data_IF_248188564043
#
_entry.id   IF_248188564043
#
_cell.length_a   1.000
_cell.length_b   1.000
_cell.length_c   1.000
_cell.angle_alpha   90.00
_cell.angle_beta   90.00
_cell.angle_gamma   90.00
#
_symmetry.space_group_name_H-M   'P 1'
#
loop_
_entity.id
_entity.type
_entity.pdbx_description
1 polymer ?
#
# COMPACT_ATOMS: atom_id res chain seq x y z
N UNK A 1 34.37 60.14 0.83
CA UNK A 1 33.19 59.26 0.57
C UNK A 1 32.91 58.03 -0.56
N UNK A 2 32.91 57.24 -0.12
CA UNK A 2 33.12 56.11 -0.87
C UNK A 2 33.11 54.42 -0.06
N UNK A 3 33.58 54.29 1.13
CA UNK A 3 33.67 53.27 1.87
C UNK A 3 32.56 53.10 3.24
N UNK A 4 31.67 53.41 3.48
CA UNK A 4 30.48 53.44 3.92
C UNK A 4 29.72 52.96 3.73
N UNK A 5 29.64 52.66 2.41
CA UNK A 5 28.22 51.99 1.49
C UNK A 5 27.85 50.76 1.18
N UNK A 6 28.74 50.02 1.32
CA UNK A 6 28.72 48.51 1.03
C UNK A 6 28.50 47.66 2.76
N UNK A 7 28.69 48.28 3.77
CA UNK A 7 28.62 47.41 4.70
C UNK A 7 27.09 47.76 5.21
N UNK A 8 26.09 48.72 4.68
CA UNK A 8 24.74 48.35 5.18
C UNK A 8 23.86 47.38 4.37
N UNK A 9 24.48 47.34 3.15
CA UNK A 9 24.09 46.58 2.10
C UNK A 9 24.24 44.97 2.69
N UNK A 10 25.06 44.44 3.42
CA UNK A 10 25.49 43.68 3.39
C UNK A 10 24.68 42.55 4.70
N UNK A 11 24.52 43.85 5.62
CA UNK A 11 23.63 43.56 6.83
C UNK A 11 22.01 43.09 6.46
N UNK A 12 21.81 43.62 5.49
CA UNK A 12 20.00 43.83 4.97
C UNK A 12 19.86 42.44 4.39
N UNK A 13 20.95 41.84 3.65
CA UNK A 13 20.63 40.32 3.52
C UNK A 13 20.26 39.13 4.31
N UNK A 14 20.56 39.57 5.93
CA UNK A 14 20.34 38.78 6.72
C UNK A 14 19.24 39.12 7.97
N UNK A 15 18.58 40.22 6.93
CA UNK A 15 17.39 40.52 8.18
C UNK A 15 16.13 39.94 7.38
N UNK A 16 15.96 39.49 6.75
CA UNK A 16 14.58 38.84 6.12
C UNK A 16 14.56 37.40 7.04
N UNK A 17 14.19 36.99 8.25
CA UNK A 17 13.81 35.95 8.97
C UNK A 17 12.11 36.24 8.47
N UNK A 18 12.06 35.46 7.06
CA UNK A 18 10.48 34.79 6.67
C UNK A 18 10.60 34.03 7.93
N UNK A 19 9.46 33.78 8.48
CA UNK A 19 8.66 33.23 9.89
C UNK A 19 8.68 31.83 9.02
N UNK A 20 9.54 30.89 9.18
CA UNK A 20 9.58 29.29 8.53
C UNK A 20 8.12 29.44 9.50
N UNK A 21 6.82 29.37 8.91
CA UNK A 21 6.04 28.59 9.19
C UNK A 21 5.71 27.13 9.53
N UNK A 22 7.09 26.75 10.78
CA UNK A 22 7.09 25.36 11.03
C UNK A 22 5.86 24.91 11.50
N UNK A 23 5.13 23.73 11.41
CA UNK A 23 4.34 23.13 12.19
C UNK A 23 4.99 23.59 13.63
N UNK A 24 4.20 24.12 14.38
CA UNK A 24 4.47 24.30 15.92
C UNK A 24 4.08 23.34 17.31
N UNK A 25 3.32 22.22 16.64
CA UNK A 25 3.33 21.25 17.42
C UNK A 25 3.39 20.30 17.02
N UNK A 26 4.50 19.31 17.38
CA UNK A 26 4.56 17.56 16.99
C UNK A 26 3.24 17.02 17.22
N UNK A 27 2.42 16.77 16.34
CA UNK A 27 1.41 15.46 16.02
C UNK A 27 1.85 14.34 17.09
N UNK A 28 1.32 13.62 18.16
CA UNK A 28 1.59 12.85 18.72
C UNK A 28 0.18 11.82 18.31
N UNK A 29 0.13 10.93 18.53
CA UNK A 29 -0.94 9.61 18.38
C UNK A 29 -1.72 9.84 20.04
N UNK A 30 -2.74 9.39 19.59
CA UNK A 30 -3.68 9.47 21.00
C UNK A 30 -3.41 8.63 21.89
N UNK A 31 -3.52 7.46 21.07
CA UNK A 31 -3.14 6.01 21.48
C UNK A 31 -1.81 5.28 20.75
N UNK A 32 -1.43 4.45 21.37
CA UNK A 32 -0.55 3.50 20.70
C UNK A 32 -0.90 1.88 21.09
N UNK A 33 -1.46 1.32 20.08
CA UNK A 33 -1.45 -0.27 20.15
C UNK A 33 -0.50 -0.97 19.58
N UNK A 34 -0.36 -2.36 20.29
CA UNK A 34 0.77 -3.06 20.00
C UNK A 34 0.34 -4.57 19.35
N UNK A 35 0.61 -5.12 18.69
CA UNK A 35 0.15 -6.18 18.12
C UNK A 35 -0.43 -7.35 19.11
N UNK A 36 -1.45 -7.76 18.83
CA UNK A 36 -2.09 -8.91 20.25
C UNK A 36 -1.14 -9.93 19.83
N UNK A 37 -0.58 -10.46 18.86
CA UNK A 37 -0.16 -11.59 18.09
C UNK A 37 1.26 -11.22 17.54
N UNK A 38 1.95 -12.38 17.67
CA UNK A 38 3.66 -12.55 17.01
C UNK A 38 3.65 -13.92 16.92
N UNK A 39 4.03 -14.39 15.25
CA UNK A 39 4.73 -15.65 14.78
C UNK A 39 6.02 -15.47 13.57
N UNK A 40 6.51 -16.94 13.52
CA UNK A 40 7.33 -16.81 12.15
C UNK A 40 6.55 -18.04 11.64
N UNK A 41 6.74 -17.97 10.15
CA UNK A 41 5.68 -18.41 9.11
C UNK A 41 6.75 -19.69 8.26
N UNK A 42 5.86 -20.69 8.08
CA UNK A 42 6.64 -21.66 6.97
C UNK A 42 7.12 -20.94 5.63
N UNK A 43 8.38 -21.23 5.13
CA UNK A 43 8.37 -21.09 3.64
C UNK A 43 6.88 -20.73 2.85
N UNK A 44 6.78 -19.55 2.06
CA UNK A 44 5.85 -19.59 1.11
C UNK A 44 6.06 -20.16 -0.11
N UNK A 45 6.92 -20.67 -0.54
CA UNK A 45 7.01 -21.84 -1.37
C UNK A 45 6.76 -23.20 -1.05
N UNK A 46 6.27 -23.95 0.12
CA UNK A 46 5.54 -24.74 0.43
C UNK A 46 3.95 -24.66 0.27
N UNK A 47 3.49 -23.64 0.38
CA UNK A 47 2.56 -23.34 0.39
C UNK A 47 1.79 -23.99 -0.44
N UNK A 48 0.14 -24.69 -0.59
CA UNK A 48 -0.48 -25.36 -1.23
C UNK A 48 -0.82 -24.05 -2.56
N UNK A 49 -0.72 -25.07 -3.79
CA UNK A 49 -1.50 -24.01 -5.15
C UNK A 49 -2.52 -24.40 -4.94
N UNK A 50 -3.56 -23.00 -5.46
CA UNK A 50 -5.12 -22.74 -5.33
C UNK A 50 -5.18 -22.49 -7.04
N UNK A 51 -5.91 -23.04 -7.54
CA UNK A 51 -6.29 -22.76 -8.93
C UNK A 51 -7.83 -22.80 -8.99
N UNK A 52 -8.48 -22.72 -7.93
CA UNK A 52 -10.08 -22.71 -7.63
C UNK A 52 -10.49 -21.43 -7.76
N UNK A 53 -9.90 -20.44 -8.05
CA UNK A 53 -10.65 -19.06 -8.52
C UNK A 53 -11.23 -18.92 -9.26
N UNK A 54 -11.96 -19.23 -9.90
CA UNK A 54 -13.28 -19.41 -11.27
C UNK A 54 -14.27 -17.87 -10.52
N UNK A 55 -13.89 -17.62 -11.47
CA UNK A 55 -15.21 -16.37 -11.60
C UNK A 55 -16.64 -16.67 -11.39
N UNK A 56 -17.31 -16.52 -10.55
CA UNK A 56 -18.77 -16.68 -10.57
C UNK A 56 -19.40 -15.81 -11.54
N UNK A 57 -20.22 -16.22 -12.10
CA UNK A 57 -20.60 -15.57 -13.76
C UNK A 57 -21.77 -14.55 -13.31
N UNK A 58 -22.02 -14.89 -12.03
CA UNK A 58 -23.05 -13.85 -11.05
C UNK A 58 -22.89 -12.40 -10.74
N UNK A 59 -21.28 -12.53 -10.46
CA UNK A 59 -20.20 -11.33 -10.15
C UNK A 59 -19.99 -10.71 -11.13
N UNK A 60 -19.82 -11.10 -12.47
CA UNK A 60 -19.35 -10.44 -13.62
C UNK A 60 -20.21 -9.69 -13.96
N UNK A 61 -21.63 -10.40 -14.07
CA UNK A 61 -22.81 -9.45 -14.39
C UNK A 61 -23.31 -8.27 -13.43
N UNK A 62 -22.89 -8.48 -12.36
CA UNK A 62 -23.06 -7.41 -11.82
C UNK A 62 -22.26 -6.09 -11.90
N UNK A 63 -21.10 -6.28 -12.26
CA UNK A 63 -20.38 -5.54 -12.67
C UNK A 63 -20.60 -4.21 -14.20
N UNK A 64 -21.14 -5.26 -15.08
CA UNK A 64 -21.75 -4.21 -16.02
C UNK A 64 -22.48 -3.31 -15.76
N UNK A 65 -23.33 -3.94 -14.80
CA UNK A 65 -25.00 -3.13 -14.08
C UNK A 65 -24.54 -1.91 -13.08
N UNK A 66 -23.06 -1.61 -12.66
CA UNK A 66 -22.31 -0.43 -11.91
C UNK A 66 -22.14 0.73 -13.21
N UNK A 67 -23.43 0.63 -14.11
CA UNK A 67 -23.15 2.00 -14.37
C UNK A 67 -22.87 3.10 -13.68
N UNK A 68 -21.56 4.17 -13.18
CA UNK A 68 -21.47 4.67 -12.22
C UNK A 68 -21.82 5.60 -12.52
N UNK A 69 -22.82 5.62 -11.93
CA UNK A 69 -24.21 7.02 -11.41
C UNK A 69 -23.01 7.71 -10.99
N UNK A 70 -22.68 8.40 -11.81
CA UNK A 70 -21.60 9.55 -11.01
C UNK A 70 -22.78 10.59 -10.20
N UNK A 71 -21.80 10.20 -8.73
CA UNK A 71 -22.71 10.62 -7.63
C UNK A 71 -22.91 12.31 -8.39
N UNK A 72 -24.20 12.56 -7.95
CA UNK A 72 -24.69 14.27 -9.04
C UNK A 72 -24.06 15.55 -7.53
N UNK A 73 -23.39 14.87 -6.27
CA UNK A 73 -23.09 15.59 -5.45
C UNK A 73 -21.17 15.58 -5.82
N UNK A 74 -20.24 14.83 -6.73
CA UNK A 74 -19.33 15.14 -7.12
C UNK A 74 -19.47 16.18 -7.86
N UNK A 75 -19.81 17.65 -7.70
CA UNK A 75 -19.37 18.31 -8.66
C UNK A 75 -17.41 18.29 -9.58
N UNK A 76 -17.90 17.94 -10.72
CA UNK A 76 -16.79 18.20 -11.40
C UNK A 76 -16.27 19.40 -10.74
N UNK A 77 -14.83 19.45 -10.56
CA UNK A 77 -14.49 20.59 -9.75
C UNK A 77 -14.73 22.01 -11.40
N UNK A 78 -15.00 23.04 -10.55
CA UNK A 78 -15.48 24.16 -11.87
C UNK A 78 -14.16 24.09 -12.64
N UNK A 79 -14.22 23.63 -13.47
CA UNK A 79 -12.74 23.84 -14.62
C UNK A 79 -12.72 25.25 -15.11
N UNK A 80 -13.68 26.02 -15.37
CA UNK A 80 -13.97 27.40 -16.31
C UNK A 80 -13.51 28.37 -15.11
N UNK A 81 -14.41 28.48 -13.98
CA UNK A 81 -13.44 28.85 -12.63
C UNK A 81 -12.76 28.59 -11.33
N UNK A 82 -11.43 27.52 -12.22
CA UNK A 82 -10.29 27.55 -11.04
C UNK A 82 -9.72 28.74 -11.25
N UNK A 83 -9.19 28.63 -10.22
CA UNK A 83 -7.60 29.42 -10.37
C UNK A 83 -6.68 28.62 -11.11
N UNK A 84 -5.73 29.09 -11.62
CA UNK A 84 -5.09 28.43 -13.02
C UNK A 84 -4.06 28.18 -11.33
N UNK A 85 -3.73 26.51 -11.71
CA UNK A 85 -2.80 25.97 -10.36
C UNK A 85 -1.23 26.45 -11.03
N UNK A 86 -0.69 27.24 -10.36
CA UNK A 86 0.84 27.76 -10.63
C UNK A 86 1.38 26.69 -11.46
N UNK A 87 1.10 25.11 -10.15
CA UNK A 87 2.13 23.97 -10.75
C UNK A 87 1.71 23.60 -12.02
N UNK A 88 0.64 23.96 -12.85
CA UNK A 88 0.40 22.92 -13.94
C UNK A 88 1.30 23.13 -14.51
N UNK A 89 1.93 21.37 -15.17
CA UNK A 89 2.82 21.72 -16.40
C UNK A 89 2.29 22.31 -17.80
N UNK A 90 2.44 23.75 -18.24
CA UNK A 90 2.18 24.32 -19.69
C UNK A 90 2.98 23.45 -20.80
N UNK A 91 3.94 22.71 -20.67
CA UNK A 91 4.76 22.21 -21.52
C UNK A 91 4.97 20.69 -21.46
N UNK A 92 4.87 19.92 -22.44
CA UNK A 92 5.58 18.83 -22.16
C UNK A 92 6.56 18.81 -21.96
N UNK A 93 7.62 18.13 -20.63
CA UNK A 93 8.42 17.54 -20.59
C UNK A 93 9.51 17.05 -21.81
N UNK A 94 11.15 16.98 -21.48
CA UNK A 94 11.57 16.48 -22.37
C UNK A 94 11.02 14.72 -21.75
N UNK A 95 11.02 13.98 -23.14
CA UNK A 95 10.98 12.62 -22.30
C UNK A 95 12.09 11.98 -23.14
N UNK A 96 12.74 11.16 -22.26
CA UNK A 96 13.74 9.87 -22.72
C UNK A 96 12.74 8.91 -23.39
N UNK A 97 13.35 8.49 -24.62
CA UNK A 97 12.93 7.07 -25.33
C UNK A 97 12.53 5.96 -24.34
N UNK A 98 11.32 5.64 -24.20
CA UNK A 98 10.91 4.30 -23.29
C UNK A 98 11.41 3.07 -23.27
N UNK A 99 12.58 2.94 -22.23
CA UNK A 99 13.43 1.51 -22.62
C UNK A 99 12.05 0.56 -22.72
N UNK A 100 12.70 -0.56 -23.55
CA UNK A 100 12.30 -1.79 -24.27
C UNK A 100 11.58 -2.99 -22.88
N UNK A 101 10.84 -3.17 -23.01
CA UNK A 101 10.04 -4.23 -21.93
C UNK A 101 10.64 -5.08 -22.06
N UNK A 102 11.18 -5.74 -20.54
CA UNK A 102 12.72 -6.77 -20.63
C UNK A 102 11.82 -8.10 -20.21
N UNK A 103 10.61 -8.04 -19.22
CA UNK A 103 9.74 -8.76 -18.75
C UNK A 103 8.09 -8.81 -19.10
N UNK A 104 7.69 -9.66 -19.47
CA UNK A 104 5.76 -9.37 -19.37
C UNK A 104 5.16 -10.77 -18.18
N UNK A 105 4.19 -10.03 -17.04
CA UNK A 105 3.72 -11.67 -15.92
C UNK A 105 2.13 -11.12 -16.40
N UNK A 106 1.97 -12.49 -16.88
CA UNK A 106 0.00 -12.18 -16.89
C UNK A 106 -0.26 -11.68 -15.10
N UNK A 107 -1.36 -11.02 -15.76
CA UNK A 107 -2.22 -11.60 -14.24
C UNK A 107 -2.83 -11.80 -13.68
N UNK A 108 -3.07 -12.73 -12.44
CA UNK A 108 -3.51 -13.35 -11.82
C UNK A 108 -5.30 -12.93 -11.64
N UNK A 109 -6.19 -13.67 -11.70
CA UNK A 109 -7.90 -13.62 -11.53
C UNK A 109 -7.82 -14.45 -10.78
N UNK A 110 -8.28 -13.48 -9.27
CA UNK A 110 -8.55 -14.49 -8.37
C UNK A 110 -10.37 -14.51 -7.87
N UNK A 111 -11.11 -14.09 -9.27
CA UNK A 111 -12.90 -14.51 -9.19
C UNK A 111 -13.28 -13.52 -8.31
N UNK A 112 -12.76 -12.50 -7.55
CA UNK A 112 -13.37 -11.57 -6.31
C UNK A 112 -13.54 -10.03 -6.88
N UNK A 113 -14.72 -9.20 -6.62
CA UNK A 113 -15.15 -7.79 -6.60
C UNK A 113 -15.10 -6.75 -5.81
N UNK A 114 -14.58 -5.90 -5.71
CA UNK A 114 -13.34 -5.41 -6.55
C UNK A 114 -12.45 -6.32 -6.25
N UNK A 115 -11.16 -6.24 -7.59
CA UNK A 115 -9.77 -7.09 -7.73
C UNK A 115 -8.85 -6.63 -6.88
N UNK A 116 -8.95 -5.61 -6.49
CA UNK A 116 -7.95 -4.57 -4.99
C UNK A 116 -6.19 -5.28 -5.68
N UNK A 117 -5.99 -5.11 -7.19
CA UNK A 117 -4.89 -5.64 -7.29
C UNK A 117 -3.52 -4.66 -7.00
N UNK A 118 -2.66 -5.50 -6.28
CA UNK A 118 -1.31 -4.74 -5.95
C UNK A 118 -0.15 -5.74 -6.25
N UNK A 119 0.99 -5.14 -6.27
CA UNK A 119 1.94 -5.92 -7.16
C UNK A 119 3.28 -5.22 -6.98
N UNK A 120 4.43 -5.79 -6.72
CA UNK A 120 5.82 -5.23 -6.84
C UNK A 120 6.88 -5.49 -6.86
N UNK A 121 8.08 -4.56 -7.73
CA UNK A 121 8.98 -5.91 -7.85
C UNK A 121 10.38 -5.63 -6.91
N UNK A 122 10.69 -7.08 -6.23
CA UNK A 122 11.79 -6.90 -5.91
C UNK A 122 13.37 -6.84 -6.70
N UNK A 123 14.42 -7.09 -5.67
CA UNK A 123 15.45 -7.58 -6.40
C UNK A 123 15.49 -9.12 -7.66
N UNK A 124 15.16 -9.57 -7.07
CA UNK A 124 14.73 -10.85 -7.97
C UNK A 124 13.33 -11.94 -8.28
N UNK A 125 12.20 -10.81 -7.51
CA UNK A 125 11.00 -11.49 -8.28
C UNK A 125 9.95 -10.44 -8.33
N UNK A 126 9.30 -10.73 -8.85
CA UNK A 126 7.82 -10.19 -8.70
C UNK A 126 6.47 -10.48 -8.03
N UNK A 127 6.04 -9.92 -7.04
CA UNK A 127 5.01 -10.43 -6.18
C UNK A 127 3.61 -9.71 -6.40
N UNK A 128 2.72 -10.51 -6.88
CA UNK A 128 1.58 -10.09 -7.17
C UNK A 128 0.19 -10.44 -6.48
N UNK A 129 -0.56 -9.68 -6.07
CA UNK A 129 -1.48 -9.83 -4.92
C UNK A 129 -2.58 -9.36 -5.73
N UNK A 130 -3.90 -10.17 -5.42
CA UNK A 130 -5.17 -9.55 -6.23
C UNK A 130 -6.02 -10.49 -5.52
N UNK A 131 -7.02 -9.43 -5.00
CA UNK A 131 -7.68 -9.75 -3.67
C UNK A 131 -7.29 -10.64 -2.84
N UNK A 132 -8.15 -11.66 -3.31
CA UNK A 132 -7.97 -13.01 -2.15
C UNK A 132 -6.95 -14.20 -2.85
N UNK A 133 -5.85 -14.06 -3.73
CA UNK A 133 -4.71 -14.64 -4.39
C UNK A 133 -3.68 -13.68 -4.32
N UNK A 134 -2.69 -14.68 -4.22
CA UNK A 134 -1.02 -14.05 -4.48
C UNK A 134 -0.18 -15.09 -5.27
N UNK A 135 0.78 -14.97 -6.07
CA UNK A 135 1.65 -15.37 -6.65
C UNK A 135 2.85 -14.57 -6.90
N UNK A 136 4.04 -15.37 -6.54
CA UNK A 136 5.75 -15.24 -6.68
C UNK A 136 6.16 -15.55 -8.29
N UNK A 137 6.55 -14.65 -9.20
CA UNK A 137 7.58 -14.82 -9.84
C UNK A 137 8.69 -14.60 -9.92
N UNK A 138 9.94 -15.25 -10.50
CA UNK A 138 11.07 -15.12 -10.39
C UNK A 138 11.42 -14.53 -11.75
N UNK A 139 11.67 -12.94 -11.38
CA UNK A 139 11.50 -11.55 -12.55
C UNK A 139 12.86 -12.27 -13.63
N UNK A 140 13.75 -12.95 -13.52
CA UNK A 140 14.67 -13.85 -14.79
C UNK A 140 13.81 -14.48 -15.26
N UNK A 141 13.18 -15.42 -14.45
CA UNK A 141 12.64 -16.39 -15.78
C UNK A 141 11.47 -15.97 -16.01
N UNK A 142 10.67 -15.18 -15.29
CA UNK A 142 8.80 -15.46 -15.34
C UNK A 142 8.52 -16.93 -15.15
N UNK A 143 9.06 -17.88 -14.21
CA UNK A 143 8.25 -18.73 -13.60
C UNK A 143 7.61 -18.76 -12.18
N UNK A 144 6.50 -19.24 -12.34
CA UNK A 144 5.41 -19.09 -10.59
C UNK A 144 6.62 -19.85 -9.94
N UNK A 145 6.83 -18.73 -8.83
CA UNK A 145 8.28 -20.11 -7.53
C UNK A 145 7.45 -20.11 -6.45
N UNK A 146 6.12 -19.55 -6.09
CA UNK A 146 5.12 -19.61 -4.59
C UNK A 146 3.41 -19.20 -5.43
N UNK A 147 2.90 -20.02 -5.11
CA UNK A 147 1.13 -19.56 -5.49
C UNK A 147 1.36 -19.90 -6.62
N UNK A 148 -0.21 -19.87 -7.13
CA UNK A 148 -0.94 -19.17 -6.49
C UNK A 148 -1.33 -19.70 -5.66
N UNK A 149 -1.63 -18.95 -4.34
CA UNK A 149 -2.28 -19.46 -3.50
C UNK A 149 -3.23 -18.43 -2.09
N UNK A 150 -4.17 -18.91 -1.63
CA UNK A 150 -4.83 -17.70 -0.80
C UNK A 150 -4.04 -16.64 0.24
N UNK A 151 -4.09 -15.55 -0.04
CA UNK A 151 -3.79 -14.64 0.92
C UNK A 151 -3.08 -14.99 2.14
N UNK A 152 -4.43 -15.33 2.96
CA UNK A 152 -4.43 -15.91 4.27
C UNK A 152 -3.30 -17.06 5.01
N UNK A 153 -3.08 -18.03 3.80
CA UNK A 153 -1.74 -18.80 4.11
C UNK A 153 0.20 -18.09 3.86
N UNK A 154 -0.45 -16.57 3.95
CA UNK A 154 0.96 -16.08 3.53
C UNK A 154 1.22 -16.43 5.56
N UNK A 155 0.33 -16.24 6.17
CA UNK A 155 0.23 -16.34 7.99
C UNK A 155 -0.18 -17.52 8.33
N UNK A 156 0.36 -18.23 9.42
CA UNK A 156 -0.37 -19.26 10.03
C UNK A 156 -1.40 -19.16 10.54
N UNK A 157 -2.31 -20.17 10.92
CA UNK A 157 -3.82 -19.97 10.48
C UNK A 157 -3.97 -19.96 12.27
N UNK A 158 -3.30 -20.16 13.27
CA UNK A 158 -3.03 -19.89 14.39
C UNK A 158 -3.16 -18.35 14.88
N UNK A 159 -2.70 -17.61 13.95
CA UNK A 159 -2.53 -16.20 13.76
C UNK A 159 -4.09 -15.66 14.27
N UNK A 160 -4.47 -14.86 15.24
CA UNK A 160 -5.78 -13.70 15.28
C UNK A 160 -6.26 -13.78 14.46
N UNK A 161 -7.10 -13.54 13.42
CA UNK A 161 -7.61 -13.06 12.30
C UNK A 161 -6.97 -14.10 10.65
N UNK A 162 -5.94 -14.74 10.86
CA UNK A 162 -5.34 -15.57 9.52
C UNK A 162 -6.34 -16.58 9.18
N UNK A 163 -7.07 -17.26 10.00
CA UNK A 163 -8.24 -17.56 9.52
C UNK A 163 -9.20 -17.51 8.30
N UNK A 164 -9.28 -16.27 8.06
CA UNK A 164 -9.95 -15.65 6.86
C UNK A 164 -9.78 -15.44 5.87
N UNK A 165 -9.65 -15.48 4.65
CA UNK A 165 -8.76 -15.06 3.41
C UNK A 165 -9.73 -13.95 2.76
N UNK A 166 -9.66 -12.34 3.74
CA UNK A 166 -10.53 -11.49 3.51
C UNK A 166 -10.77 -10.18 2.36
N UNK A 167 -9.15 -10.52 2.15
CA UNK A 167 -8.70 -9.52 1.14
C UNK A 167 -8.12 -7.66 1.34
N UNK A 168 -8.47 -7.15 0.41
CA UNK A 168 -7.52 -5.95 -0.28
C UNK A 168 -5.96 -5.56 0.69
N UNK A 169 -5.63 -6.89 -0.41
CA UNK A 169 -3.80 -6.91 -0.01
C UNK A 169 -3.39 -6.18 -0.68
N UNK A 170 -1.69 -5.61 0.78
CA UNK A 170 -0.83 -4.65 0.22
C UNK A 170 0.68 -5.81 -0.05
N UNK A 171 1.33 -5.23 -1.44
CA UNK A 171 2.27 -5.87 -0.83
C UNK A 171 3.71 -4.92 -1.25
N UNK A 172 4.77 -4.48 -0.55
CA UNK A 172 5.84 -3.59 -0.93
C UNK A 172 7.18 -4.19 -0.53
N UNK A 173 7.67 -3.42 -1.44
CA UNK A 173 9.50 -3.81 -1.40
C UNK A 173 9.79 -3.19 -0.78
N UNK A 174 10.91 -2.85 0.75
CA UNK A 174 11.71 -2.12 1.28
C UNK A 174 12.65 -2.15 0.73
N UNK A 175 13.29 -1.11 -0.23
CA UNK A 175 14.54 -1.37 -0.88
C UNK A 175 15.64 -0.87 -0.01
N UNK A 176 15.40 -0.48 1.70
CA UNK A 176 16.60 0.17 2.24
C UNK A 176 16.59 -1.13 3.50
N UNK A 177 15.57 -2.09 3.47
CA UNK A 177 15.40 -3.12 4.72
C UNK A 177 15.87 -4.48 3.67
N UNK A 178 15.93 -4.02 2.13
CA UNK A 178 16.10 -5.58 1.64
C UNK A 178 15.03 -6.34 1.81
N UNK A 179 13.77 -6.20 2.64
CA UNK A 179 13.04 -6.93 2.58
C UNK A 179 11.12 -6.41 1.91
N UNK A 180 10.30 -7.62 1.84
CA UNK A 180 8.94 -7.64 1.37
C UNK A 180 8.17 -6.89 2.53
N UNK A 181 7.10 -6.46 2.47
CA UNK A 181 5.62 -6.48 3.64
C UNK A 181 4.76 -6.81 2.67
N UNK A 182 4.03 -7.48 3.22
CA UNK A 182 2.62 -7.43 3.17
C UNK A 182 1.47 -7.54 4.11
N UNK A 183 0.60 -7.06 3.91
CA UNK A 183 -0.68 -6.55 4.65
C UNK A 183 -2.20 -7.08 4.07
N UNK A 184 -3.00 -7.89 4.73
CA UNK A 184 -4.31 -8.01 4.61
C UNK A 184 -5.18 -7.38 5.96
N UNK A 185 -6.96 -7.29 5.68
CA UNK A 185 -7.36 -7.33 6.91
C UNK A 185 -8.00 -8.25 7.15
N UNK A 186 -8.78 -8.59 7.91
CA UNK A 186 -9.78 -9.77 8.55
C UNK A 186 -10.72 -9.04 9.00
N UNK A 187 -11.99 -9.48 8.45
CA UNK A 187 -13.30 -9.09 9.19
C UNK A 187 -14.40 -10.19 9.60
N UNK A 188 -14.15 -11.11 8.80
CA UNK A 188 -14.80 -12.78 8.97
C UNK A 188 -15.10 -12.76 10.41
N UNK A 189 -14.24 -12.68 11.34
CA UNK A 189 -13.90 -13.13 12.67
C UNK A 189 -14.89 -12.51 13.69
N UNK A 190 -15.38 -12.93 14.97
CA UNK A 190 -15.74 -12.01 16.42
C UNK A 190 -15.24 -10.40 16.10
N UNK A 191 -14.12 -10.59 15.96
CA UNK A 191 -13.39 -8.75 15.58
C UNK A 191 -12.89 -8.71 14.16
N UNK A 192 -12.41 -7.33 14.17
CA UNK A 192 -11.50 -7.15 13.19
C UNK A 192 -10.21 -6.83 12.95
N UNK A 193 -9.34 -7.21 12.15
CA UNK A 193 -7.72 -7.65 12.12
C UNK A 193 -6.96 -6.87 11.11
N UNK A 194 -6.03 -6.37 11.84
CA UNK A 194 -4.99 -6.11 10.30
C UNK A 194 -3.94 -6.75 10.70
N UNK A 195 -3.63 -7.97 9.36
CA UNK A 195 -2.55 -8.99 9.55
C UNK A 195 -1.02 -8.10 8.80
N UNK A 196 -0.25 -8.00 9.39
CA UNK A 196 1.11 -7.53 9.08
C UNK A 196 1.96 -8.83 8.91
N UNK A 197 3.06 -8.99 7.48
CA UNK A 197 4.06 -9.91 7.94
C UNK A 197 5.07 -9.15 6.84
N UNK A 198 6.40 -9.53 7.80
CA UNK A 198 7.67 -8.52 6.79
C UNK A 198 8.58 -10.07 6.55
N UNK A 199 9.10 -10.59 5.47
CA UNK A 199 9.81 -11.73 4.93
C UNK A 199 10.82 -11.23 6.19
N UNK A 200 12.05 -12.54 5.95
CA UNK A 200 12.73 -13.18 7.16
C UNK A 200 14.08 -12.28 6.29
N UNK A 201 14.23 -12.19 4.91
CA UNK A 201 15.08 -11.88 3.80
C UNK A 201 14.73 -11.24 2.58
N UNK A 202 15.72 -11.12 1.65
CA UNK A 202 15.16 -10.77 0.52
C UNK A 202 14.14 -11.59 -0.17
N UNK A 203 14.44 -13.04 -0.09
CA UNK A 203 13.92 -13.62 -0.83
C UNK A 203 11.97 -13.92 -0.20
N UNK A 204 11.43 -13.77 -1.24
CA UNK A 204 9.44 -13.36 -0.49
C UNK A 204 9.08 -15.11 -0.17
N UNK A 205 9.61 -15.88 -1.34
CA UNK A 205 9.30 -17.55 -1.06
C UNK A 205 10.11 -18.20 0.41
N UNK A 206 10.88 -17.60 0.92
CA UNK A 206 11.37 -17.88 2.95
C UNK A 206 9.81 -17.42 3.55
N UNK A 207 10.55 -17.77 4.87
CA UNK A 207 9.97 -17.25 6.31
C UNK A 207 9.49 -16.24 6.16
N UNK A 208 8.49 -15.99 6.90
CA UNK A 208 8.50 -14.21 7.49
C UNK A 208 7.56 -13.99 8.85
N UNK A 209 7.88 -12.81 9.24
CA UNK A 209 7.50 -12.69 10.81
C UNK A 209 6.29 -12.23 10.55
N UNK A 210 5.64 -12.39 11.38
CA UNK A 210 4.01 -11.76 11.08
C UNK A 210 3.04 -11.98 12.56
N UNK A 211 2.42 -10.63 12.58
CA UNK A 211 1.82 -9.64 13.22
C UNK A 211 0.03 -9.80 13.34
N UNK A 212 -0.46 -9.59 14.34
CA UNK A 212 -2.22 -9.28 14.25
C UNK A 212 -2.07 -7.97 15.12
N UNK A 213 -2.98 -7.60 14.32
CA UNK A 213 -3.10 -6.10 15.35
C UNK A 213 -4.87 -5.86 15.33
N UNK A 214 -5.49 -5.86 16.66
CA UNK A 214 -6.75 -5.83 16.65
C UNK A 214 -7.28 -4.41 17.00
N UNK A 215 -8.20 -4.28 15.98
CA UNK A 215 -8.67 -2.79 15.24
C UNK A 215 -10.05 -2.63 15.21
N UNK A 216 -10.10 -1.37 15.88
CA UNK A 216 -11.72 -1.35 16.22
C UNK A 216 -13.24 -1.34 15.00
N UNK A 217 -12.42 -1.66 13.72
CA UNK A 217 -13.39 -1.46 12.58
C UNK A 217 -12.47 -1.87 11.44
N UNK A 218 -13.29 -2.41 10.73
CA UNK A 218 -12.90 -3.06 9.10
C UNK A 218 -11.86 -1.51 8.74
N UNK A 219 -10.83 -2.24 8.56
CA UNK A 219 -9.13 -1.21 8.20
C UNK A 219 -9.53 -1.29 6.66
N UNK A 220 -10.45 -0.57 6.32
CA UNK A 220 -10.39 -0.58 5.00
C UNK A 220 -9.86 -0.12 3.94
N UNK A 221 -9.14 -0.15 2.72
CA UNK A 221 -8.75 0.89 1.90
C UNK A 221 -7.18 1.01 1.96
N UNK A 222 -6.54 0.76 3.18
CA UNK A 222 -5.76 0.99 3.32
C UNK A 222 -4.18 1.32 2.41
N UNK A 223 -3.45 2.18 2.90
CA UNK A 223 -2.57 2.53 2.27
C UNK A 223 -1.06 2.48 2.92
N UNK A 224 -0.05 2.42 2.20
CA UNK A 224 1.48 1.91 3.40
C UNK A 224 2.30 2.86 2.34
N UNK A 225 2.61 3.93 3.51
CA UNK A 225 4.45 4.42 2.87
C UNK A 225 5.58 3.89 3.72
N UNK A 226 6.58 3.78 2.91
CA UNK A 226 8.00 3.16 3.62
C UNK A 226 8.66 4.49 3.72
N UNK A 227 9.58 4.85 5.00
CA UNK A 227 10.06 5.38 5.27
C UNK A 227 10.99 5.17 6.31
N UNK A 228 12.26 5.53 6.52
CA UNK A 228 13.68 5.67 7.02
C UNK A 228 13.58 4.61 8.00
N UNK A 229 12.60 4.52 9.38
CA UNK A 229 12.41 4.75 10.39
C UNK A 229 10.75 3.57 10.65
N UNK A 230 10.02 3.44 9.58
CA UNK A 230 9.14 2.36 9.52
C UNK A 230 8.14 2.47 8.57
N UNK A 231 6.83 1.68 8.50
CA UNK A 231 5.87 1.70 7.86
C UNK A 231 4.83 2.13 8.57
N UNK A 232 4.20 2.86 7.38
CA UNK A 232 2.92 4.14 8.04
C UNK A 232 1.68 3.58 6.93
N UNK A 233 0.90 3.34 8.18
CA UNK A 233 -0.55 2.83 7.31
C UNK A 233 -1.40 3.62 7.44
N UNK A 234 -2.19 3.97 6.71
CA UNK A 234 -3.42 5.08 6.93
C UNK A 234 -4.76 4.01 6.34
N UNK A 235 -5.81 3.97 6.77
CA UNK A 235 -7.07 3.51 6.18
C UNK A 235 -8.11 4.20 6.05
N UNK A 236 -9.38 3.95 4.85
CA UNK A 236 -10.61 4.95 5.15
C UNK A 236 -11.99 4.26 5.83
N UNK A 237 -11.38 4.26 7.13
CA UNK A 237 -12.47 4.31 8.32
C UNK A 237 -13.01 4.78 8.63
N UNK A 238 -14.20 5.16 9.08
CA UNK A 238 -15.42 5.87 9.00
C UNK A 238 -15.67 6.17 10.43
N UNK A 239 -15.76 6.17 11.84
CA UNK A 239 -16.25 5.97 12.61
C UNK A 239 -16.02 6.97 13.81
N UNK A 240 -16.97 8.17 13.91
CA UNK A 240 -16.73 9.27 15.09
C UNK A 240 -16.46 8.30 16.25
N UNK A 241 -15.24 8.46 16.80
CA UNK A 241 -15.22 8.14 18.38
C UNK A 241 -14.24 6.66 18.36
N UNK A 242 -13.59 6.18 17.30
CA UNK A 242 -12.94 5.01 17.36
C UNK A 242 -11.50 5.54 17.36
N UNK A 243 -10.62 4.95 17.55
CA UNK A 243 -9.15 4.29 17.36
C UNK A 243 -8.63 4.13 15.84
N UNK A 244 -9.27 5.08 14.81
CA UNK A 244 -8.56 5.03 13.48
C UNK A 244 -7.75 4.94 13.43
N UNK A 245 -6.62 3.85 12.37
CA UNK A 245 -5.28 3.64 12.36
C UNK A 245 -5.02 4.82 11.11
N UNK A 246 -4.24 5.92 11.16
CA UNK A 246 -3.60 6.78 10.83
C UNK A 246 -2.23 6.62 9.99
#
# INVERSE_FOLDING_TARGET
MKRFVLLFSLLWLFSVQGELFAQDEAVHPNEILTPIAFEITGPLRDNPIDLSFELDQAEFYMNNQRDREINPNIFPPDFENMPNDPGVQTKAGWKESPKATLKNFAGQNSGFYPPDCNGTVGANYYFQVVNLTYAIYNKSTGAVVAGPSPLNSIFNSSLPGAGYNDGDPIVLWDEHADRWLFAEFSYSGSNDYMLIAVSQTNDPTGSWYSWSFDVSDLPDYMKFGIWEDGYYMATNTGGAGKNDVY
#
